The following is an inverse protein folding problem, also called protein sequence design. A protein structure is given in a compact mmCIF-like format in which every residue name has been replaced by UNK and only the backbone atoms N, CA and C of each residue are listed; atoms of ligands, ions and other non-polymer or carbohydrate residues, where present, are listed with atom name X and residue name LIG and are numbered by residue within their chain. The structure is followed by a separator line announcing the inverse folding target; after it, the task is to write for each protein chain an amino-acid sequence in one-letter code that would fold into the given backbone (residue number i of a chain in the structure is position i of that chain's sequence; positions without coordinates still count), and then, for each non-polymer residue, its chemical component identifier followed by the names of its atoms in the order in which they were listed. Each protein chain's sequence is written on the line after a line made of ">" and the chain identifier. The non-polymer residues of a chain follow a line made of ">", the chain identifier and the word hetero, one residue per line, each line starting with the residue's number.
data_IF_375296366639
#
_entry.id   IF_375296366639
#
_cell.length_a   1.000
_cell.length_b   1.000
_cell.length_c   1.000
_cell.angle_alpha   90.00
_cell.angle_beta   90.00
_cell.angle_gamma   90.00
#
_symmetry.space_group_name_H-M   'P 1'
#
loop_
_entity.id
_entity.type
_entity.pdbx_description
1 polymer ?
#
# COMPACT_ATOMS: atom_id res chain seq x y z
N UNK A 1 -33.04 -31.80 -22.39
CA UNK A 1 -32.18 -30.95 -23.11
C UNK A 1 -32.53 -29.50 -22.64
N UNK A 2 -32.06 -29.36 -21.28
CA UNK A 2 -31.68 -27.77 -20.62
C UNK A 2 -30.44 -27.19 -21.29
N UNK A 3 -30.18 -25.87 -21.30
CA UNK A 3 -28.74 -25.54 -21.40
C UNK A 3 -28.35 -25.03 -20.01
N UNK A 4 -27.17 -25.67 -19.73
CA UNK A 4 -26.77 -25.68 -18.78
C UNK A 4 -25.96 -24.24 -18.45
N UNK A 5 -26.82 -23.69 -17.23
CA UNK A 5 -26.05 -22.51 -16.34
C UNK A 5 -24.67 -22.03 -16.61
N UNK A 6 -24.16 -21.57 -17.62
CA UNK A 6 -22.57 -20.30 -17.61
C UNK A 6 -22.69 -19.95 -16.08
N UNK A 7 -22.29 -20.57 -14.97
CA UNK A 7 -22.52 -20.06 -13.69
C UNK A 7 -21.18 -19.27 -13.86
N UNK A 8 -21.21 -17.76 -13.95
CA UNK A 8 -20.47 -16.34 -13.94
C UNK A 8 -18.74 -16.68 -13.45
N UNK A 9 -17.98 -17.22 -14.00
CA UNK A 9 -16.59 -17.01 -13.40
C UNK A 9 -16.97 -15.55 -12.90
N UNK A 10 -16.97 -15.69 -12.00
CA UNK A 10 -16.68 -14.41 -10.60
C UNK A 10 -15.16 -14.10 -10.58
N UNK A 11 -14.69 -13.39 -11.43
CA UNK A 11 -13.41 -13.04 -11.38
C UNK A 11 -12.96 -12.26 -10.37
N UNK A 12 -12.75 -13.35 -9.08
CA UNK A 12 -12.03 -13.03 -7.72
C UNK A 12 -11.16 -11.74 -7.51
N UNK A 13 -11.75 -10.37 -7.82
CA UNK A 13 -10.92 -9.24 -7.85
C UNK A 13 -10.79 -8.03 -6.52
N UNK A 14 -9.44 -8.28 -6.23
CA UNK A 14 -9.80 -7.19 -4.89
C UNK A 14 -9.14 -6.16 -5.09
N UNK A 15 -10.33 -5.09 -4.90
CA UNK A 15 -9.94 -3.58 -4.42
C UNK A 15 -8.83 -2.86 -3.74
N UNK A 16 -8.18 -2.37 -4.51
CA UNK A 16 -6.97 -1.60 -3.60
C UNK A 16 -7.36 -0.13 -3.61
N UNK A 17 -7.08 0.90 -2.49
CA UNK A 17 -7.08 2.25 -2.44
C UNK A 17 -5.86 3.22 -2.49
N UNK A 18 -5.24 3.82 -3.76
CA UNK A 18 -4.26 4.36 -3.49
C UNK A 18 -3.70 5.18 -2.46
N UNK A 19 -2.54 4.95 -1.72
CA UNK A 19 -2.32 5.81 -0.63
C UNK A 19 -1.79 7.13 -0.82
N UNK A 20 -0.45 6.84 -1.28
CA UNK A 20 0.31 7.52 -2.56
C UNK A 20 1.33 6.97 -3.68
N UNK A 21 2.17 7.69 -4.37
CA UNK A 21 2.84 7.74 -5.28
C UNK A 21 3.95 7.80 -5.23
N UNK A 22 4.72 7.88 -4.02
CA UNK A 22 5.84 8.42 -3.64
C UNK A 22 6.04 7.79 -2.49
N UNK A 23 5.73 6.45 -2.06
CA UNK A 23 6.27 5.84 -1.38
C UNK A 23 7.42 5.03 -1.96
N UNK A 24 8.51 5.32 -0.38
CA UNK A 24 9.92 4.19 -0.74
C UNK A 24 9.85 3.33 0.19
N UNK A 25 10.90 2.60 0.48
CA UNK A 25 11.14 1.39 1.56
C UNK A 25 12.63 1.95 2.52
N UNK A 26 13.06 3.42 2.32
CA UNK A 26 14.19 3.77 2.86
C UNK A 26 14.58 4.72 2.03
N UNK A 27 16.17 5.56 2.67
CA UNK A 27 16.32 6.76 2.24
C UNK A 27 17.29 6.54 1.13
N UNK A 28 17.71 5.90 1.17
CA UNK A 28 18.88 4.96 0.16
C UNK A 28 17.81 3.98 -0.82
N UNK A 29 16.89 3.95 -1.04
CA UNK A 29 15.99 4.16 -1.69
C UNK A 29 15.39 4.74 -2.40
N UNK A 30 15.70 5.64 -3.41
CA UNK A 30 15.60 6.61 -4.62
C UNK A 30 13.75 6.49 -5.41
N UNK A 31 13.75 4.84 -5.47
CA UNK A 31 12.86 4.69 -6.13
C UNK A 31 11.29 5.04 -5.76
N UNK A 32 10.67 5.80 -6.09
CA UNK A 32 9.50 6.33 -5.47
C UNK A 32 8.27 5.25 -6.13
N UNK A 33 7.24 4.52 -5.53
CA UNK A 33 6.25 3.61 -5.30
C UNK A 33 4.84 4.16 -5.70
N UNK A 34 4.05 3.08 -6.19
CA UNK A 34 2.51 3.18 -5.70
C UNK A 34 2.42 2.24 -4.27
N UNK A 35 1.84 2.72 -2.83
CA UNK A 35 1.41 2.19 -1.88
C UNK A 35 -0.16 2.19 -1.63
N UNK A 36 -0.26 0.93 -2.19
CA UNK A 36 -2.06 0.49 -2.10
C UNK A 36 -2.38 -0.73 -0.87
N UNK A 37 -3.66 0.20 -0.72
CA UNK A 37 -3.92 -0.42 0.51
C UNK A 37 -5.15 -1.17 0.07
N UNK A 38 -4.87 -2.91 0.51
CA UNK A 38 -6.01 -3.64 0.28
C UNK A 38 -6.82 -3.92 2.15
N UNK A 39 -7.97 -4.58 1.79
CA UNK A 39 -9.01 -5.26 3.23
C UNK A 39 -7.97 -5.93 3.67
N UNK A 40 -7.13 -7.28 3.38
CA UNK A 40 -6.19 -7.91 3.61
C UNK A 40 -4.85 -7.32 3.60
N UNK A 41 -3.97 -6.27 3.36
CA UNK A 41 -2.62 -6.03 3.50
C UNK A 41 -2.19 -4.70 2.70
N UNK A 42 -0.65 -4.48 2.44
CA UNK A 42 -0.26 -3.36 1.61
C UNK A 42 0.49 -4.00 0.82
N UNK A 43 0.25 -3.26 -0.55
CA UNK A 43 1.08 -4.04 -1.20
C UNK A 43 1.84 -2.52 -1.85
N UNK A 44 3.04 -2.71 -1.43
CA UNK A 44 4.20 -1.74 -2.36
C UNK A 44 4.44 -2.06 -3.91
N UNK A 45 4.15 -0.80 -5.03
CA UNK A 45 4.65 -1.47 -6.45
C UNK A 45 5.94 0.04 -6.58
N UNK A 46 7.24 -0.34 -6.96
CA UNK A 46 8.15 0.42 -7.74
C UNK A 46 7.21 0.95 -9.13
N UNK A 47 7.55 2.52 -8.61
CA UNK A 47 7.53 3.21 -10.20
C UNK A 47 8.65 2.99 -10.85
N UNK A 48 8.79 2.96 -12.49
CA UNK A 48 9.90 3.22 -13.24
C UNK A 48 10.77 4.48 -12.92
N UNK A 49 12.04 5.22 -12.67
CA UNK A 49 12.76 5.80 -12.78
C UNK A 49 12.64 7.25 -13.90
N UNK A 50 12.09 7.32 -14.59
CA UNK A 50 11.18 8.59 -15.46
C UNK A 50 10.03 9.41 -14.70
N UNK A 51 9.09 8.26 -14.64
CA UNK A 51 7.98 8.57 -12.93
C UNK A 51 8.59 8.92 -11.61
N UNK A 52 9.01 8.37 -11.22
CA UNK A 52 10.47 8.85 -9.92
C UNK A 52 10.41 10.35 -9.56
N UNK A 53 11.12 10.70 -11.18
CA UNK A 53 11.49 12.25 -11.12
C UNK A 53 10.34 13.18 -11.02
N UNK A 54 9.19 13.18 -11.62
CA UNK A 54 7.73 13.50 -12.27
C UNK A 54 6.99 14.09 -10.44
N UNK A 55 7.35 12.95 -10.05
CA UNK A 55 6.54 13.04 -8.40
C UNK A 55 7.33 13.91 -7.35
N UNK A 56 8.70 15.24 -7.83
CA UNK A 56 9.22 15.80 -6.83
C UNK A 56 8.46 16.71 -6.43
N UNK A 57 7.65 17.28 -7.63
CA UNK A 57 7.01 18.59 -7.01
C UNK A 57 5.90 18.88 -6.62
N UNK A 58 5.17 18.25 -6.00
CA UNK A 58 3.49 18.16 -5.47
C UNK A 58 3.07 17.02 -4.95
N UNK A 59 1.75 16.96 -4.78
CA UNK A 59 1.04 15.97 -4.59
C UNK A 59 1.11 14.99 -5.42
N UNK A 60 1.28 13.44 -5.38
CA UNK A 60 1.51 13.00 -6.08
C UNK A 60 -0.26 11.61 -6.08
N UNK A 61 -0.52 12.07 -5.22
CA UNK A 61 -2.57 11.80 -5.12
C UNK A 61 -3.43 12.94 -5.32
N UNK A 62 -4.57 12.98 -5.34
CA UNK A 62 -5.85 13.60 -5.68
C UNK A 62 -6.24 13.21 -4.54
N UNK A 63 -6.48 14.22 -2.82
CA UNK A 63 -6.83 13.40 -1.98
C UNK A 63 -8.60 13.35 -2.11
N UNK A 64 -8.55 14.25 -2.79
CA UNK A 64 -10.29 14.61 -3.15
C UNK A 64 -11.17 13.39 -3.40
N UNK A 65 -10.06 12.62 -4.94
CA UNK A 65 -10.35 11.71 -5.87
C UNK A 65 -9.14 10.44 -5.60
N UNK A 66 -9.65 9.91 -4.66
CA UNK A 66 -8.25 8.61 -4.08
C UNK A 66 -8.77 7.50 -4.99
N UNK A 67 -7.70 7.55 -5.67
CA UNK A 67 -7.36 6.44 -7.05
C UNK A 67 -7.54 4.79 -6.30
N UNK A 68 -8.93 4.43 -6.71
CA UNK A 68 -9.01 2.83 -6.45
C UNK A 68 -9.00 1.60 -8.08
N UNK A 69 -8.64 0.65 -7.73
CA UNK A 69 -8.28 0.05 -8.57
C UNK A 69 -8.48 -1.60 -8.39
N UNK A 70 -9.18 -2.22 -9.11
CA UNK A 70 -9.61 -3.59 -9.21
C UNK A 70 -8.31 -4.26 -9.85
N UNK A 71 -7.88 -5.72 -8.75
CA UNK A 71 -6.55 -6.32 -9.26
C UNK A 71 -7.43 -7.67 -9.42
N UNK A 72 -7.78 -8.21 -10.58
CA UNK A 72 -7.66 -9.45 -11.09
C UNK A 72 -7.13 -10.53 -10.22
N UNK A 73 -7.47 -11.93 -10.22
CA UNK A 73 -6.58 -12.75 -8.79
C UNK A 73 -5.47 -12.53 -9.89
N UNK A 74 -5.13 -13.00 -11.37
CA UNK A 74 -3.74 -13.69 -12.19
C UNK A 74 -3.42 -12.17 -11.89
N UNK A 75 -3.25 -10.76 -11.93
CA UNK A 75 -2.48 -9.94 -11.94
C UNK A 75 -2.09 -9.71 -10.62
N UNK A 76 -2.63 -9.92 -9.48
CA UNK A 76 -2.18 -9.40 -8.34
C UNK A 76 -1.39 -10.97 -7.82
N UNK A 77 -1.60 -12.43 -8.49
CA UNK A 77 -0.55 -13.44 -7.74
C UNK A 77 0.89 -12.87 -8.58
N UNK A 78 1.08 -12.15 -10.00
CA UNK A 78 2.16 -11.96 -10.22
C UNK A 78 2.53 -10.44 -9.63
N UNK A 79 2.23 -9.88 -9.49
CA UNK A 79 2.51 -8.56 -8.23
C UNK A 79 2.83 -9.52 -6.65
N UNK A 80 2.43 -9.88 -6.48
CA UNK A 80 3.02 -10.51 -5.29
C UNK A 80 4.29 -11.39 -5.12
N UNK A 81 4.18 -11.96 -6.36
CA UNK A 81 5.25 -12.84 -6.44
C UNK A 81 6.67 -11.96 -7.30
N UNK A 82 6.51 -10.87 -7.40
CA UNK A 82 7.56 -9.90 -7.86
C UNK A 82 8.45 -9.55 -7.03
N UNK A 83 10.02 -9.51 -6.90
CA UNK A 83 10.73 -9.50 -5.80
C UNK A 83 10.99 -7.93 -6.07
N UNK A 84 10.63 -6.90 -6.58
CA UNK A 84 10.65 -5.58 -6.83
C UNK A 84 9.35 -5.23 -5.81
N UNK A 85 8.35 -5.81 -5.87
CA UNK A 85 6.85 -4.92 -4.60
C UNK A 85 7.42 -5.52 -3.28
N UNK A 86 6.89 -5.03 -2.39
CA UNK A 86 6.74 -4.96 -0.92
C UNK A 86 5.39 -5.58 -0.59
N UNK A 87 4.93 -6.69 -0.40
CA UNK A 87 3.99 -7.29 0.23
C UNK A 87 3.84 -7.45 1.50
N UNK A 88 3.05 -7.01 2.09
CA UNK A 88 2.92 -7.17 4.01
C UNK A 88 1.23 -7.57 4.24
N UNK A 89 1.35 -8.92 4.16
CA UNK A 89 -0.18 -9.33 4.74
C UNK A 89 -0.56 -8.43 6.00
N UNK A 90 -1.59 -8.46 6.12
CA UNK A 90 -2.41 -7.95 7.58
C UNK A 90 -2.03 -8.02 8.65
N UNK A 91 -2.35 -10.02 8.65
CA UNK A 91 -2.38 -11.13 9.59
C UNK A 91 -1.20 -10.96 9.92
N UNK A 92 -0.01 -10.89 9.13
CA UNK A 92 1.58 -10.87 9.26
C UNK A 92 2.02 -9.51 10.69
N UNK A 93 1.56 -8.41 10.81
CA UNK A 93 1.68 -7.02 11.30
C UNK A 93 1.52 -7.37 12.31
N UNK A 94 2.16 -7.06 13.29
CA UNK A 94 2.19 -7.29 14.63
C UNK A 94 1.93 -6.27 15.37
N UNK A 95 3.24 -4.79 14.95
CA UNK A 95 2.98 -4.26 15.09
C UNK A 95 2.77 -2.39 14.15
N UNK A 96 2.35 -1.29 14.41
CA UNK A 96 2.48 -0.01 13.36
C UNK A 96 3.11 0.91 13.88
N UNK A 97 4.00 1.17 13.68
CA UNK A 97 4.41 3.37 14.04
C UNK A 97 3.86 3.79 13.03
N UNK A 98 3.54 5.21 13.00
CA UNK A 98 2.54 5.91 11.94
C UNK A 98 3.57 7.06 12.69
N UNK A 99 4.47 7.67 11.52
CA UNK A 99 4.95 8.82 11.89
C UNK A 99 4.30 10.23 11.43
N UNK A 100 4.00 10.96 12.06
CA UNK A 100 3.92 12.37 10.95
C UNK A 100 5.51 13.16 10.74
N UNK A 101 6.27 13.20 9.99
CA UNK A 101 6.78 14.38 9.85
C UNK A 101 7.13 15.37 9.17
N UNK A 102 7.88 16.65 9.16
CA UNK A 102 7.51 17.64 8.54
C UNK A 102 7.89 17.36 6.62
N UNK A 103 8.64 16.79 6.81
CA UNK A 103 9.41 16.25 5.39
C UNK A 103 8.79 15.23 4.78
N UNK A 104 8.39 14.13 5.69
CA UNK A 104 8.20 12.90 5.07
C UNK A 104 7.07 12.06 6.43
N UNK A 105 6.86 11.96 5.81
CA UNK A 105 5.51 10.82 6.82
C UNK A 105 6.12 9.31 6.78
N UNK A 106 6.17 8.51 7.63
CA UNK A 106 6.75 7.05 7.77
C UNK A 106 5.55 6.21 8.34
N UNK A 107 5.42 5.30 7.54
CA UNK A 107 5.08 4.10 8.64
C UNK A 107 6.37 2.72 8.37
N UNK A 108 6.27 2.33 9.78
CA UNK A 108 6.82 1.39 10.13
C UNK A 108 5.97 -0.02 10.27
N UNK A 109 6.37 -1.21 9.97
CA UNK A 109 5.55 -2.55 10.33
C UNK A 109 6.46 -2.85 11.05
N UNK A 110 6.20 -3.60 11.90
CA UNK A 110 6.68 -4.74 12.85
C UNK A 110 6.37 -6.59 12.10
N UNK A 111 6.57 -7.59 11.60
CA UNK A 111 5.97 -8.24 10.86
C UNK A 111 6.84 -9.57 10.98
N UNK A 112 5.63 -10.08 11.84
CA UNK A 112 6.99 -11.51 12.80
C UNK A 112 7.47 -11.25 13.41
N UNK A 113 8.70 -11.77 13.88
CA UNK A 113 9.24 -11.70 15.39
C UNK A 113 10.51 -11.23 15.04
N UNK A 114 11.02 -10.96 13.64
CA UNK A 114 12.39 -10.31 13.20
C UNK A 114 12.56 -9.59 12.29
N UNK A 115 11.42 -9.29 11.48
CA UNK A 115 11.28 -8.44 10.45
C UNK A 115 10.41 -6.94 10.53
N UNK A 116 11.18 -6.58 9.64
CA UNK A 116 10.46 -5.15 10.07
C UNK A 116 10.20 -4.05 8.74
N UNK A 117 9.28 -3.72 7.81
CA UNK A 117 9.21 -3.10 6.91
C UNK A 117 8.82 -1.51 6.69
N UNK A 118 9.44 -1.14 6.06
CA UNK A 118 9.17 0.67 6.39
C UNK A 118 9.00 1.09 5.26
N UNK A 119 8.02 2.30 5.54
CA UNK A 119 7.45 3.48 3.82
C UNK A 119 7.52 4.55 4.45
N UNK A 120 8.08 5.22 3.16
CA UNK A 120 8.37 6.68 3.57
C UNK A 120 7.31 7.65 2.50
N UNK A 121 6.74 8.39 2.74
CA UNK A 121 6.23 9.26 1.67
C UNK A 121 5.95 10.79 2.13
N UNK A 122 5.70 11.50 1.35
CA UNK A 122 5.13 13.45 1.55
C UNK A 122 4.25 13.23 2.37
N UNK A 123 4.30 14.18 3.42
CA UNK A 123 3.44 14.38 4.44
C UNK A 123 1.67 14.82 3.30
N UNK A 124 2.15 15.78 2.14
CA UNK A 124 0.67 16.12 1.08
C UNK A 124 0.02 15.26 0.64
N UNK A 125 0.51 14.06 0.32
CA UNK A 125 -0.36 12.86 -0.13
C UNK A 125 -1.72 12.42 0.95
N UNK A 126 -1.72 13.07 1.92
CA UNK A 126 -2.60 12.66 2.75
C UNK A 126 -2.54 11.08 3.22
N UNK A 127 -1.60 10.18 2.96
CA UNK A 127 -2.06 8.92 3.11
C UNK A 127 -1.90 8.44 4.27
N UNK A 128 -1.26 9.14 5.77
CA UNK A 128 -1.55 8.64 6.62
C UNK A 128 -2.47 9.08 7.54
N UNK A 129 -3.65 10.06 7.12
CA UNK A 129 -5.18 10.54 7.54
C UNK A 129 -5.71 9.14 7.15
N UNK A 130 -5.71 8.42 5.93
CA UNK A 130 -6.52 7.04 5.61
C UNK A 130 -5.44 5.69 6.55
N UNK A 131 -4.35 5.14 6.37
CA UNK A 131 -3.86 4.43 7.20
C UNK A 131 -4.08 4.64 8.96
N UNK A 132 -3.90 5.68 9.41
CA UNK A 132 -4.62 5.62 10.94
C UNK A 132 -6.00 4.68 11.15
N UNK A 133 -6.64 5.45 10.68
CA UNK A 133 -8.04 4.98 11.10
C UNK A 133 -8.26 3.22 10.62
N UNK A 134 -6.99 3.12 9.65
CA UNK A 134 -7.44 1.40 9.20
C UNK A 134 -6.29 0.16 10.05
N UNK A 135 -5.00 1.50 9.80
CA UNK A 135 -3.98 0.36 11.41
C UNK A 135 -4.75 0.36 12.85
N UNK A 136 -5.93 1.56 13.30
CA UNK A 136 -6.24 1.20 14.01
C UNK A 136 -7.28 0.46 14.38
N UNK A 137 -8.25 -0.31 13.50
CA UNK A 137 -9.43 -0.98 13.24
C UNK A 137 -8.67 -2.56 13.19
N UNK A 138 -7.09 -2.70 12.77
CA UNK A 138 -6.47 -3.54 12.39
C UNK A 138 -5.78 -3.81 13.61
N UNK A 139 -5.18 -3.29 14.34
CA UNK A 139 -3.97 -3.63 15.07
C UNK A 139 -4.66 -3.26 16.46
N UNK A 140 -5.68 -2.40 17.11
CA UNK A 140 -6.20 -1.67 17.95
C UNK A 140 -4.55 -1.47 19.23
N UNK A 141 -3.94 -1.82 19.92
CA UNK A 141 -3.24 -1.27 21.11
C UNK A 141 -1.73 -1.69 20.30
N UNK A 142 -2.09 -2.76 18.79
CA UNK A 142 -0.90 -2.62 17.97
C UNK A 142 -0.18 -1.25 17.56
N UNK A 143 -0.95 -0.09 17.03
CA UNK A 143 -0.83 0.78 16.56
C UNK A 143 -0.10 1.96 17.48
N UNK A 144 0.78 2.04 17.20
CA UNK A 144 1.82 3.28 18.03
C UNK A 144 1.85 4.61 16.69
N UNK A 145 1.07 5.87 17.33
CA UNK A 145 1.49 6.91 17.01
C UNK A 145 2.83 8.14 17.38
N UNK A 146 2.95 8.71 16.77
CA UNK A 146 5.02 9.27 17.06
C UNK A 146 4.70 10.46 16.34
#
# INVERSE_FOLDING_TARGET
>A
MQPSDISGFQKDTSVATLLTASATTGWLDWIHGELWLFPHGLLRIPLDFTTTYLHGAGPTVNRMRRPQRSFDHTVLQTLLTSPKNVWVPRESIQKAYLHHGITCDRLRLVVGDHYSVKFLWFPWDGARQLLQPTLAEWLGSGLIID
#
